data_IF_500897964190
#
_entry.id   IF_500897964190
#
_cell.length_a   1.000
_cell.length_b   1.000
_cell.length_c   1.000
_cell.angle_alpha   90.00
_cell.angle_beta   90.00
_cell.angle_gamma   90.00
#
_symmetry.space_group_name_H-M   'P 1'
#
loop_
_entity.id
_entity.type
_entity.pdbx_description
1 polymer ?
#
# COMPACT_ATOMS: atom_id res chain seq x y z
N UNK A 1 -9.61 10.87 -5.17
CA UNK A 1 -10.66 9.55 -5.01
C UNK A 1 -12.21 10.09 -5.03
N UNK A 2 -12.73 10.27 -5.99
CA UNK A 2 -13.91 11.00 -6.51
C UNK A 2 -14.14 10.50 -7.89
N UNK A 3 -13.24 9.93 -8.75
CA UNK A 3 -13.05 10.19 -10.16
C UNK A 3 -13.75 8.20 -10.29
N UNK A 4 -14.12 7.31 -9.56
CA UNK A 4 -14.35 5.93 -9.71
C UNK A 4 -15.85 6.09 -10.20
N UNK A 5 -16.41 5.24 -10.77
CA UNK A 5 -17.60 5.36 -11.01
C UNK A 5 -18.54 4.16 -10.28
N UNK A 6 -19.67 3.95 -10.40
CA UNK A 6 -20.67 3.22 -9.52
C UNK A 6 -20.44 1.54 -9.99
N UNK A 7 -19.81 1.52 -10.98
CA UNK A 7 -19.27 0.07 -11.32
C UNK A 7 -17.79 -0.29 -10.96
N UNK A 8 -16.86 0.93 -10.76
CA UNK A 8 -16.01 1.09 -10.24
C UNK A 8 -15.59 0.58 -8.64
N UNK A 9 -16.98 1.46 -8.10
CA UNK A 9 -16.76 1.55 -6.70
C UNK A 9 -17.24 0.18 -6.27
N UNK A 10 -18.32 -0.29 -6.80
CA UNK A 10 -19.04 -1.85 -6.81
C UNK A 10 -18.02 -2.80 -7.05
N UNK A 11 -17.19 -3.11 -8.14
CA UNK A 11 -16.10 -3.70 -8.04
C UNK A 11 -14.71 -3.78 -7.28
N UNK A 12 -14.49 -2.38 -6.44
CA UNK A 12 -13.41 -2.26 -5.08
C UNK A 12 -14.19 -3.09 -4.02
N UNK A 13 -15.34 -2.71 -3.64
CA UNK A 13 -16.15 -3.43 -2.64
C UNK A 13 -16.38 -4.73 -2.49
N UNK A 14 -16.64 -5.20 -3.60
CA UNK A 14 -16.61 -6.84 -4.04
C UNK A 14 -15.43 -7.36 -3.62
N UNK A 15 -14.27 -7.14 -4.17
CA UNK A 15 -12.59 -7.25 -4.31
C UNK A 15 -12.29 -7.40 -2.91
N UNK A 16 -12.52 -5.82 -2.20
CA UNK A 16 -11.51 -5.62 -0.74
C UNK A 16 -12.19 -5.53 -0.25
N UNK A 17 -13.25 -5.60 0.30
CA UNK A 17 -14.16 -5.43 1.27
C UNK A 17 -14.43 -7.19 2.00
N UNK A 18 -14.25 -8.24 1.44
CA UNK A 18 -14.27 -9.84 2.02
C UNK A 18 -12.92 -10.42 2.00
N UNK A 19 -12.17 -10.69 3.40
CA UNK A 19 -11.29 -11.45 3.06
C UNK A 19 -11.19 -13.07 2.24
N UNK A 20 -12.16 -13.56 2.45
CA UNK A 20 -12.89 -15.05 1.36
C UNK A 20 -12.41 -14.70 -0.11
N UNK A 21 -12.84 -13.62 -0.22
CA UNK A 21 -12.43 -12.95 -2.10
C UNK A 21 -11.23 -12.92 -2.36
N UNK A 22 -10.24 -12.21 -1.02
CA UNK A 22 -8.89 -11.65 -1.41
C UNK A 22 -8.08 -13.00 -1.19
N UNK A 23 -8.41 -14.24 -0.18
CA UNK A 23 -7.49 -15.74 -0.17
C UNK A 23 -7.94 -16.55 -1.61
N UNK A 24 -9.30 -16.22 -2.17
CA UNK A 24 -9.56 -17.35 -3.36
C UNK A 24 -8.49 -16.49 -4.64
N UNK A 25 -8.54 -15.30 -4.73
CA UNK A 25 -7.86 -14.62 -5.61
C UNK A 25 -6.98 -14.67 -5.48
N UNK A 26 -5.84 -14.52 -4.42
CA UNK A 26 -4.43 -15.07 -4.36
C UNK A 26 -4.24 -16.48 -4.67
N UNK A 27 -4.94 -17.16 -4.60
CA UNK A 27 -4.94 -18.84 -4.56
C UNK A 27 -5.01 -19.27 -5.84
N UNK A 28 -5.75 -18.36 -6.51
CA UNK A 28 -5.99 -18.71 -8.18
C UNK A 28 -4.86 -17.90 -8.73
N UNK A 29 -3.96 -16.91 -8.18
CA UNK A 29 -3.26 -16.04 -9.08
C UNK A 29 -1.99 -16.95 -8.85
N UNK A 30 -1.45 -17.65 -7.88
CA UNK A 30 -0.15 -18.26 -7.37
C UNK A 30 -0.34 -19.75 -8.30
N UNK A 31 -1.50 -19.93 -8.19
CA UNK A 31 -1.70 -21.39 -8.80
C UNK A 31 -1.58 -21.62 -10.57
N UNK A 32 -2.07 -20.42 -10.76
CA UNK A 32 -1.72 -20.21 -12.55
C UNK A 32 -0.54 -20.00 -13.27
N UNK A 33 0.41 -18.72 -12.08
CA UNK A 33 1.09 -17.99 -12.82
C UNK A 33 2.82 -18.29 -12.21
N UNK A 34 2.60 -18.90 -11.06
CA UNK A 34 3.84 -19.19 -10.13
C UNK A 34 4.04 -20.27 -10.89
N UNK A 35 5.21 -20.61 -11.04
CA UNK A 35 6.01 -22.24 -10.76
C UNK A 35 7.00 -22.29 -9.81
N UNK A 36 7.16 -24.02 -9.94
CA UNK A 36 8.42 -24.44 -8.96
C UNK A 36 9.63 -23.49 -8.68
N UNK A 37 10.03 -23.76 -10.01
CA UNK A 37 11.37 -22.94 -9.96
C UNK A 37 11.84 -21.25 -10.57
N UNK A 38 10.59 -20.70 -10.10
CA UNK A 38 10.74 -19.43 -10.38
C UNK A 38 11.44 -18.55 -8.78
N UNK A 39 12.59 -17.80 -9.51
CA UNK A 39 13.42 -17.43 -8.60
C UNK A 39 13.90 -15.85 -8.77
N UNK A 40 13.92 -15.48 -7.96
CA UNK A 40 14.08 -14.02 -8.34
C UNK A 40 15.16 -13.49 -6.75
N UNK A 41 15.82 -11.96 -7.76
CA UNK A 41 16.85 -11.51 -6.40
C UNK A 41 15.93 -11.10 -5.68
N UNK A 42 16.86 -11.27 -4.34
CA UNK A 42 16.70 -10.93 -2.95
C UNK A 42 16.86 -9.48 -2.81
N UNK A 43 17.51 -9.03 -4.01
CA UNK A 43 18.63 -7.21 -3.93
C UNK A 43 16.96 -6.16 -3.78
N UNK A 44 15.67 -6.82 -3.24
CA UNK A 44 14.90 -5.93 -3.04
C UNK A 44 15.07 -4.26 -2.09
N UNK A 45 13.77 -3.36 -2.20
CA UNK A 45 13.75 -2.23 -1.18
C UNK A 45 12.47 -1.60 -0.75
N UNK A 46 12.13 -2.09 0.08
CA UNK A 46 11.05 -1.97 1.22
C UNK A 46 11.31 -0.05 1.97
N UNK A 47 10.48 1.17 1.39
CA UNK A 47 10.53 2.36 1.76
C UNK A 47 9.54 1.64 3.03
N UNK A 48 9.66 1.79 4.46
CA UNK A 48 8.82 2.17 5.53
C UNK A 48 9.28 2.97 6.38
N UNK A 49 8.41 3.63 7.05
CA UNK A 49 8.61 4.75 8.02
C UNK A 49 7.07 5.77 8.11
N UNK A 50 6.92 6.64 9.63
CA UNK A 50 5.43 7.23 9.66
C UNK A 50 4.91 8.09 8.44
N UNK A 51 3.58 7.54 8.50
CA UNK A 51 3.08 8.55 7.38
C UNK A 51 3.58 10.10 7.51
N UNK A 52 3.60 10.86 6.63
CA UNK A 52 3.95 12.23 6.72
C UNK A 52 5.61 12.35 6.37
N UNK A 53 6.44 11.42 6.19
CA UNK A 53 7.80 11.64 6.42
C UNK A 53 8.97 11.55 5.30
N UNK A 54 7.93 11.41 4.12
CA UNK A 54 8.55 11.91 2.66
C UNK A 54 8.77 10.32 2.06
N UNK A 55 8.13 9.14 2.56
CA UNK A 55 7.86 7.82 2.05
C UNK A 55 7.33 7.90 0.49
N UNK A 56 6.77 8.21 0.34
CA UNK A 56 5.94 8.80 -1.04
C UNK A 56 7.07 9.37 -2.23
N UNK A 57 7.22 10.54 -1.81
CA UNK A 57 8.53 10.61 -2.98
C UNK A 57 9.37 10.42 -2.70
N UNK A 58 10.33 9.49 -2.07
CA UNK A 58 11.54 8.28 -1.99
C UNK A 58 11.14 7.32 -3.30
N UNK A 59 9.69 6.49 -2.65
CA UNK A 59 9.12 5.59 -3.51
C UNK A 59 9.29 5.85 -4.71
N UNK A 60 8.72 7.53 -5.26
CA UNK A 60 8.77 7.94 -6.50
C UNK A 60 9.89 7.94 -7.51
N UNK A 61 10.95 8.56 -6.68
CA UNK A 61 12.35 9.15 -7.08
C UNK A 61 12.81 7.66 -7.32
N UNK A 62 12.87 6.35 -6.23
CA UNK A 62 13.72 5.09 -6.68
C UNK A 62 12.49 4.63 -8.21
N UNK A 63 11.72 4.22 -8.16
CA UNK A 63 10.92 3.18 -9.31
C UNK A 63 11.03 3.97 -10.83
N UNK A 64 11.52 5.59 -10.48
CA UNK A 64 11.91 5.85 -11.86
C UNK A 64 13.23 5.72 -12.07
N UNK A 65 14.45 4.60 -11.92
CA UNK A 65 14.97 3.85 -12.40
C UNK A 65 15.07 3.10 -12.89
N UNK A 66 13.37 2.41 -13.13
CA UNK A 66 12.90 1.75 -13.83
C UNK A 66 13.46 0.03 -13.66
N UNK A 67 14.11 0.08 -12.28
CA UNK A 67 15.06 -0.94 -12.05
C UNK A 67 14.38 -2.19 -11.07
N UNK A 68 13.19 -1.67 -10.73
CA UNK A 68 12.13 -2.33 -9.49
C UNK A 68 10.76 -2.45 -10.01
N UNK A 69 10.25 -3.60 -9.81
CA UNK A 69 8.75 -3.76 -9.85
C UNK A 69 8.14 -3.28 -8.21
N UNK A 70 6.60 -2.47 -8.43
CA UNK A 70 6.12 -2.05 -7.72
C UNK A 70 4.53 -2.54 -8.07
N UNK A 71 3.18 -2.31 -6.80
CA UNK A 71 2.52 -1.99 -7.45
C UNK A 71 1.93 -0.89 -7.61
N UNK A 72 0.65 -0.92 -8.24
CA UNK A 72 0.66 0.83 -8.82
C UNK A 72 -0.78 0.74 -8.89
N UNK A 73 -1.47 1.90 -9.22
CA UNK A 73 -2.80 2.30 -9.19
C UNK A 73 -3.67 1.00 -10.35
N UNK A 74 -2.84 0.92 -11.40
CA UNK A 74 -3.03 -0.20 -12.31
C UNK A 74 -3.92 -1.30 -11.73
N UNK A 75 -2.64 -1.71 -10.68
CA UNK A 75 -3.23 -3.35 -10.04
C UNK A 75 -4.54 -3.12 -9.32
N UNK A 76 -5.18 -1.95 -9.32
CA UNK A 76 -6.44 -1.89 -8.65
C UNK A 76 -7.74 -2.46 -9.05
N UNK A 77 -8.75 -3.14 -8.77
CA UNK A 77 -8.97 -4.07 -7.44
C UNK A 77 -8.43 -4.66 -7.23
N UNK A 78 -7.16 -5.64 -7.99
CA UNK A 78 -6.77 -6.47 -7.61
C UNK A 78 -5.54 -7.13 -7.12
N UNK A 79 -5.48 -6.57 -6.31
CA UNK A 79 -3.84 -5.98 -5.94
C UNK A 79 -3.30 -7.71 -5.13
N UNK A 80 -3.79 -9.02 -5.26
CA UNK A 80 -3.50 -9.90 -4.57
C UNK A 80 -3.29 -10.76 -6.11
N UNK A 81 -4.07 -10.18 -6.87
CA UNK A 81 -4.20 -10.97 -8.15
C UNK A 81 -3.98 -10.21 -9.50
N UNK A 82 -2.14 -9.45 -9.30
CA UNK A 82 -1.94 -8.80 -10.42
C UNK A 82 -1.55 -8.92 -12.16
N UNK A 83 -1.49 -10.03 -12.10
CA UNK A 83 -1.29 -11.25 -13.39
C UNK A 83 -2.41 -11.29 -14.13
N UNK A 84 -3.43 -11.69 -13.40
CA UNK A 84 -4.48 -12.27 -13.88
C UNK A 84 -5.51 -11.06 -14.22
N UNK A 85 -5.29 -9.70 -13.15
CA UNK A 85 -6.14 -8.23 -13.64
C UNK A 85 -4.95 -8.01 -14.71
N UNK A 86 -4.18 -8.02 -14.99
CA UNK A 86 -3.84 -7.42 -16.53
C UNK A 86 -3.50 -8.26 -17.68
N UNK A 87 -4.66 -9.20 -17.47
CA UNK A 87 -4.86 -10.40 -18.53
C UNK A 87 -6.35 -9.86 -19.05
N UNK A 88 -7.22 -8.94 -17.93
CA UNK A 88 -8.85 -9.60 -17.75
C UNK A 88 -9.19 -7.61 -17.88
N UNK A 89 -8.22 -6.81 -17.42
CA UNK A 89 -8.54 -5.18 -17.78
C UNK A 89 -8.02 -4.49 -18.69
N UNK A 90 -8.67 -3.87 -19.56
CA UNK A 90 -9.12 -3.15 -20.67
C UNK A 90 -7.74 -2.34 -20.28
N UNK A 91 -6.85 -2.39 -21.79
CA UNK A 91 -5.31 -1.67 -22.13
C UNK A 91 -5.81 -0.07 -21.47
N UNK A 92 -5.79 -0.22 -20.36
CA UNK A 92 -5.30 1.83 -19.64
C UNK A 92 -4.66 2.50 -20.38
N UNK A 93 -4.69 3.39 -21.06
CA UNK A 93 -3.29 4.45 -21.19
C UNK A 93 -3.20 5.11 -19.91
N UNK A 94 -1.77 5.25 -20.11
CA UNK A 94 -1.21 6.22 -18.91
C UNK A 94 -1.84 7.30 -18.77
N UNK A 95 -2.66 7.69 -17.83
CA UNK A 95 -3.28 8.73 -17.41
C UNK A 95 -2.41 9.63 -16.98
N UNK A 96 -3.35 10.89 -17.61
CA UNK A 96 -2.25 12.60 -17.10
C UNK A 96 -2.22 12.72 -15.75
N UNK A 97 -1.21 12.94 -15.24
CA UNK A 97 -0.65 12.87 -13.70
C UNK A 97 -1.47 14.24 -12.77
N UNK A 98 -2.05 13.62 -12.24
CA UNK A 98 -2.95 14.49 -11.43
C UNK A 98 -2.51 14.54 -9.76
N UNK A 99 -2.47 15.37 -9.72
CA UNK A 99 -2.71 15.80 -7.64
C UNK A 99 -3.16 15.13 -7.05
N UNK A 100 -2.16 14.05 -6.17
CA UNK A 100 -2.61 13.14 -5.22
C UNK A 100 -3.95 13.62 -4.05
N UNK A 101 -4.75 13.07 -3.49
CA UNK A 101 -6.20 13.18 -2.60
C UNK A 101 -5.42 14.25 -1.69
N UNK A 102 -4.12 13.90 -1.19
CA UNK A 102 -3.62 14.29 -0.05
C UNK A 102 -3.46 15.78 -0.10
N UNK A 103 -3.09 16.40 -1.54
CA UNK A 103 -3.13 17.96 -1.38
C UNK A 103 -1.67 18.83 -1.29
N UNK A 104 -0.69 17.52 -1.62
CA UNK A 104 0.52 17.66 -1.04
C UNK A 104 1.62 17.85 -2.20
N UNK A 105 1.18 18.59 -3.09
CA UNK A 105 2.10 18.22 -4.42
C UNK A 105 2.61 17.02 -5.75
N UNK A 106 2.18 16.27 -4.20
CA UNK A 106 2.83 14.85 -5.30
C UNK A 106 1.93 14.64 -6.18
N UNK A 107 2.39 14.36 -7.45
CA UNK A 107 1.31 14.01 -8.82
C UNK A 107 1.34 13.07 -9.14
N UNK A 108 0.51 12.26 -9.56
CA UNK A 108 0.33 10.43 -9.63
C UNK A 108 -0.51 10.05 -10.88
N UNK A 109 -0.46 8.81 -11.34
CA UNK A 109 -1.10 8.72 -12.58
C UNK A 109 -1.23 7.14 -12.40
N UNK A 110 -1.99 6.59 -13.09
CA UNK A 110 -2.39 5.38 -13.04
C UNK A 110 -1.06 4.01 -12.97
N UNK A 111 -0.34 4.51 -13.42
CA UNK A 111 1.19 3.53 -13.62
C UNK A 111 2.14 3.87 -12.22
N UNK A 112 1.56 5.10 -11.69
CA UNK A 112 2.72 5.77 -10.22
C UNK A 112 2.49 4.46 -9.49
N UNK A 113 3.55 4.14 -8.62
CA UNK A 113 3.57 3.02 -7.52
C UNK A 113 3.05 3.49 -5.92
N UNK A 114 2.00 3.07 -5.26
CA UNK A 114 1.13 2.82 -4.05
C UNK A 114 1.42 2.19 -3.23
N UNK A 115 1.36 2.19 -2.19
CA UNK A 115 1.59 1.75 -0.92
C UNK A 115 0.14 0.53 -0.15
N UNK A 116 0.18 -0.10 -1.28
CA UNK A 116 -1.33 -1.31 -1.48
C UNK A 116 -1.07 -2.38 -0.09
N UNK A 117 0.66 -2.54 0.03
CA UNK A 117 1.09 -3.83 0.61
C UNK A 117 0.34 -4.48 1.33
N UNK A 118 -0.78 -3.22 2.42
CA UNK A 118 -1.17 -3.56 3.29
C UNK A 118 -2.78 -4.56 3.38
N UNK A 119 -3.15 -4.40 1.81
CA UNK A 119 -3.93 -5.48 1.67
C UNK A 119 -3.26 -6.86 1.48
N UNK A 120 -2.31 -7.30 1.63
CA UNK A 120 -1.65 -8.66 2.12
C UNK A 120 -1.35 -8.79 3.07
N UNK A 121 -1.03 -7.90 3.87
CA UNK A 121 -0.70 -8.30 5.74
C UNK A 121 -1.98 -8.41 6.28
N UNK A 122 -3.34 -7.81 5.96
CA UNK A 122 -4.61 -7.84 6.53
C UNK A 122 -5.35 -8.94 5.63
N UNK A 123 -4.62 -9.30 4.78
CA UNK A 123 -5.65 -11.23 4.53
C UNK A 123 -4.76 -11.99 5.13
N UNK A 124 -3.82 -11.95 5.23
CA UNK A 124 -2.92 -13.29 5.66
C UNK A 124 -2.04 -13.13 7.25
N UNK A 125 -2.56 -12.81 8.27
CA UNK A 125 -2.16 -12.42 9.84
C UNK A 125 -2.18 -13.12 10.28
N UNK A 126 -2.83 -14.34 10.50
CA UNK A 126 -3.01 -15.09 11.44
C UNK A 126 -2.12 -16.36 11.68
N UNK A 127 -1.07 -16.30 10.72
CA UNK A 127 -0.10 -17.93 10.80
C UNK A 127 1.27 -16.97 10.05
N UNK A 128 2.25 -17.20 10.99
CA UNK A 128 3.68 -16.37 10.52
C UNK A 128 4.67 -17.45 9.85
N UNK A 129 4.41 -18.84 9.26
CA UNK A 129 4.74 -18.93 8.95
C UNK A 129 4.51 -19.55 7.53
N UNK A 130 3.08 -19.57 7.41
CA UNK A 130 2.26 -19.22 5.96
C UNK A 130 2.36 -17.72 5.53
N UNK A 131 2.47 -16.89 6.34
CA UNK A 131 2.71 -15.68 5.93
C UNK A 131 4.19 -15.32 5.55
N UNK A 132 5.00 -16.00 5.84
CA UNK A 132 6.54 -15.49 5.15
C UNK A 132 6.23 -16.37 4.09
N UNK A 133 5.83 -17.40 3.55
CA UNK A 133 5.91 -18.16 2.51
C UNK A 133 4.95 -17.29 1.36
N UNK A 134 3.72 -16.85 1.79
CA UNK A 134 2.90 -16.38 1.17
C UNK A 134 3.31 -14.84 1.10
N UNK A 135 4.11 -14.22 1.76
CA UNK A 135 4.66 -13.02 1.17
C UNK A 135 5.84 -13.24 0.00
N UNK A 136 6.33 -14.19 0.30
CA UNK A 136 7.98 -14.49 -1.09
C UNK A 136 6.73 -14.25 -2.20
N UNK A 137 5.65 -15.32 -2.63
CA UNK A 137 4.71 -15.74 -3.44
C UNK A 137 4.45 -14.38 -3.95
N UNK A 138 3.50 -13.41 -3.30
CA UNK A 138 3.06 -12.37 -3.27
C UNK A 138 3.89 -11.76 -3.93
N UNK A 139 5.13 -11.26 -3.50
CA UNK A 139 6.20 -10.31 -4.40
C UNK A 139 6.78 -10.92 -5.52
N UNK A 140 6.92 -12.44 -5.54
CA UNK A 140 7.29 -12.97 -7.11
C UNK A 140 6.25 -12.80 -8.31
N UNK A 141 4.79 -12.38 -8.01
CA UNK A 141 3.72 -12.52 -8.61
C UNK A 141 3.74 -10.79 -9.86
N UNK A 142 4.12 -10.42 -8.53
CA UNK A 142 4.05 -8.54 -8.45
C UNK A 142 5.40 -8.54 -9.72
N UNK A 143 6.66 -9.36 -9.46
CA UNK A 143 7.73 -9.21 -10.59
C UNK A 143 7.67 -9.87 -11.51
N UNK A 144 7.02 -11.16 -11.73
CA UNK A 144 6.32 -11.73 -12.99
C UNK A 144 5.57 -10.67 -13.89
N UNK A 145 4.58 -9.77 -13.15
CA UNK A 145 3.72 -9.26 -13.76
C UNK A 145 4.45 -8.07 -15.03
N UNK A 146 5.47 -7.28 -13.87
CA UNK A 146 6.28 -6.45 -14.63
C UNK A 146 7.60 -6.81 -15.45
N UNK A 147 7.89 -8.21 -15.41
CA UNK A 147 9.06 -8.60 -16.20
C UNK A 147 9.95 -8.13 -15.16
N UNK A 148 10.44 -8.14 -13.93
CA UNK A 148 11.33 -7.67 -13.42
C UNK A 148 12.16 -8.76 -12.23
N UNK A 149 12.86 -8.54 -11.82
CA UNK A 149 13.78 -9.36 -10.94
C UNK A 149 13.72 -8.48 -9.41
N UNK A 150 13.66 -6.98 -9.07
CA UNK A 150 13.70 -6.54 -8.03
C UNK A 150 12.64 -5.77 -7.38
N UNK A 151 12.04 -5.90 -6.27
CA UNK A 151 10.89 -5.28 -5.21
C UNK A 151 11.27 -4.04 -4.76
N UNK A 152 10.52 -3.00 -5.38
CA UNK A 152 10.02 -1.78 -4.77
C UNK A 152 9.22 -1.47 -3.89
N UNK A 153 8.68 -1.73 -2.69
CA UNK A 153 7.32 -1.22 -1.90
C UNK A 153 7.45 0.04 -1.32
N UNK A 154 6.71 0.67 -0.99
CA UNK A 154 5.56 1.40 0.38
C UNK A 154 4.87 1.26 0.94
N UNK A 155 5.50 0.81 2.87
CA UNK A 155 4.05 0.83 3.61
C UNK A 155 4.38 1.34 4.65
N UNK A 156 4.15 2.23 5.29
CA UNK A 156 3.98 2.76 7.15
C UNK A 156 4.27 1.85 7.74
N UNK A 157 3.44 0.50 8.03
CA UNK A 157 3.40 -0.06 9.06
C UNK A 157 4.48 -1.14 8.94
N UNK A 158 4.66 -1.20 7.70
CA UNK A 158 6.30 -2.22 7.94
C UNK A 158 7.58 -1.59 9.21
N UNK A 159 6.94 -0.30 8.96
CA UNK A 159 8.09 -0.14 10.66
C UNK A 159 7.84 -0.92 11.67
N UNK A 160 6.77 -2.01 11.98
CA UNK A 160 6.55 -2.65 13.19
C UNK A 160 6.78 -4.12 12.01
N UNK A 161 7.39 -4.52 11.35
CA UNK A 161 7.78 -5.99 10.37
C UNK A 161 9.16 -5.73 9.99
N UNK A 162 9.83 -4.73 10.25
CA UNK A 162 11.64 -4.70 10.01
C UNK A 162 12.08 -6.21 10.65
N UNK A 163 12.14 -6.61 11.57
CA UNK A 163 12.47 -7.98 11.63
C UNK A 163 12.15 -8.88 10.95
N UNK A 164 10.97 -9.42 10.57
CA UNK A 164 10.37 -10.30 9.71
C UNK A 164 10.47 -9.87 8.27
N UNK A 165 10.77 -9.06 7.70
CA UNK A 165 10.73 -8.33 6.00
C UNK A 165 12.49 -8.81 6.47
N UNK A 166 13.69 -8.41 6.93
CA UNK A 166 15.07 -8.69 6.80
C UNK A 166 15.33 -10.32 7.35
N UNK A 167 14.27 -10.84 8.09
CA UNK A 167 14.32 -12.92 8.08
C UNK A 167 13.84 -13.57 6.66
N UNK A 168 13.29 -12.52 6.14
CA UNK A 168 12.00 -13.18 4.67
C UNK A 168 13.75 -12.76 3.49
N UNK A 169 13.93 -11.70 3.64
CA UNK A 169 14.42 -11.23 2.43
C UNK A 169 16.11 -9.79 2.70
N UNK A 170 16.84 -11.05 3.40
CA UNK A 170 18.41 -10.69 3.93
C UNK A 170 19.16 -10.00 3.07
N UNK A 171 19.25 -9.86 2.03
CA UNK A 171 19.96 -9.34 1.12
C UNK A 171 19.14 -7.48 0.87
N UNK A 172 17.82 -7.52 1.44
CA UNK A 172 17.22 -6.72 0.78
C UNK A 172 17.56 -5.04 1.33
N UNK A 173 17.32 -3.67 1.16
CA UNK A 173 17.47 -2.77 2.04
C UNK A 173 16.20 -2.09 2.66
N UNK A 174 15.94 -1.54 3.75
CA UNK A 174 14.89 -1.18 3.84
C UNK A 174 15.22 0.71 4.18
N UNK A 175 14.65 1.31 3.63
CA UNK A 175 14.90 2.65 3.63
C UNK A 175 14.05 2.92 4.68
N UNK A 176 14.20 4.59 5.64
CA UNK A 176 13.07 4.84 6.66
C UNK A 176 13.40 6.07 7.08
N UNK A 177 12.91 6.94 6.27
CA UNK A 177 12.98 8.32 6.01
C UNK A 177 12.38 9.00 7.59
N UNK A 178 13.07 10.06 7.84
CA UNK A 178 12.89 10.67 9.29
C UNK A 178 12.55 12.20 8.89
N UNK A 179 11.49 12.89 9.58
CA UNK A 179 11.34 14.51 8.77
C UNK A 179 11.58 14.95 10.50
N UNK A 180 11.85 16.29 10.57
CA UNK A 180 10.85 16.80 11.86
C UNK A 180 9.99 16.83 12.68
N UNK A 181 9.35 16.34 14.07
CA UNK A 181 8.67 15.59 14.37
C UNK A 181 7.81 17.16 14.48
N UNK A 182 7.34 18.10 14.84
CA UNK A 182 7.02 19.41 14.60
C UNK A 182 5.84 19.13 13.31
N UNK A 183 7.53 19.52 12.26
CA UNK A 183 6.54 19.53 11.15
C UNK A 183 5.62 17.95 10.57
N UNK A 184 6.01 16.74 11.10
CA UNK A 184 5.27 15.67 10.42
C UNK A 184 4.10 15.52 11.43
N UNK A 185 3.94 16.06 12.44
CA UNK A 185 2.91 16.19 13.69
C UNK A 185 1.75 17.08 12.70
N UNK A 186 2.07 17.97 12.50
CA UNK A 186 1.24 19.50 11.65
C UNK A 186 0.88 18.41 10.58
N UNK A 187 1.51 18.11 10.12
CA UNK A 187 0.99 17.43 8.56
C UNK A 187 0.09 16.10 8.62
N UNK A 188 0.40 15.92 9.70
CA UNK A 188 -0.76 14.52 10.01
C UNK A 188 -1.73 14.97 10.26
N UNK A 189 -1.67 16.12 11.50
CA UNK A 189 -3.06 16.84 12.03
C UNK A 189 -3.96 17.16 10.97
N UNK A 190 -3.00 18.04 9.78
CA UNK A 190 -3.97 18.84 8.27
C UNK A 190 -4.47 17.37 7.89
N UNK A 191 -3.94 16.56 7.29
CA UNK A 191 -4.68 15.48 6.49
C UNK A 191 -5.67 14.72 7.33
N UNK A 192 -5.37 14.26 8.87
CA UNK A 192 -6.68 14.19 9.87
C UNK A 192 -8.14 14.76 9.24
N UNK A 193 -7.75 16.06 9.68
CA UNK A 193 -8.70 16.91 9.42
C UNK A 193 -9.52 17.55 7.70
N UNK A 194 -8.65 17.10 7.10
CA UNK A 194 -9.02 17.10 5.93
C UNK A 194 -9.63 15.64 5.54
N UNK A 195 -8.93 14.88 5.69
CA UNK A 195 -9.81 12.90 5.48
C UNK A 195 -10.76 13.20 6.48
N UNK A 196 -11.21 13.77 7.35
CA UNK A 196 -12.46 13.25 8.39
C UNK A 196 -13.70 13.96 7.83
N UNK A 197 -13.11 15.27 6.95
CA UNK A 197 -14.42 16.26 6.31
C UNK A 197 -14.69 15.37 5.21
N UNK A 198 -13.93 15.42 4.12
CA UNK A 198 -13.53 13.47 2.73
C UNK A 198 -14.94 12.80 3.44
N UNK A 199 -14.44 12.20 4.56
CA UNK A 199 -14.91 10.67 4.75
C UNK A 199 -16.15 10.81 5.33
N UNK A 200 -16.75 12.31 6.06
CA UNK A 200 -18.18 12.19 5.93
C UNK A 200 -18.97 12.84 5.09
N UNK A 201 -18.45 13.16 4.14
CA UNK A 201 -19.28 13.66 2.54
C UNK A 201 -19.30 12.63 1.64
N UNK A 202 -18.38 11.76 1.81
CA UNK A 202 -18.49 10.20 0.98
C UNK A 202 -17.58 9.00 1.85
N UNK A 203 -18.73 8.26 2.25
CA UNK A 203 -18.11 6.59 2.98
C UNK A 203 -17.77 6.09 1.73
N UNK A 204 -17.52 6.34 0.43
CA UNK A 204 -16.62 5.30 0.04
C UNK A 204 -15.23 5.61 0.12
N UNK A 205 -14.85 7.05 0.59
CA UNK A 205 -13.55 7.42 0.71
C UNK A 205 -12.79 6.84 2.15
N UNK A 206 -13.43 6.52 2.79
CA UNK A 206 -14.08 6.13 4.17
C UNK A 206 -13.56 4.12 4.24
N UNK A 207 -13.97 3.92 3.52
CA UNK A 207 -14.35 2.43 3.22
C UNK A 207 -13.26 2.17 2.18
N UNK A 208 -12.63 2.78 1.54
CA UNK A 208 -11.30 2.99 0.59
C UNK A 208 -10.64 2.09 1.49
N UNK A 209 -10.29 3.42 1.77
CA UNK A 209 -8.64 3.55 2.79
C UNK A 209 -8.62 2.34 3.62
N UNK A 210 -9.85 2.29 4.53
CA UNK A 210 -9.80 0.90 5.09
C UNK A 210 -9.57 -0.10 4.79
N UNK A 211 -10.16 -0.47 3.45
CA UNK A 211 -10.04 -1.89 2.74
C UNK A 211 -8.56 -1.75 2.68
N UNK A 212 -7.82 -0.67 2.04
CA UNK A 212 -6.50 -1.08 1.31
C UNK A 212 -5.52 -0.63 2.66
N UNK A 213 -5.84 -0.53 3.83
CA UNK A 213 -5.16 -0.59 5.10
C UNK A 213 -5.06 0.68 6.05
N UNK A 214 -5.24 1.47 5.06
CA UNK A 214 -4.47 3.19 5.59
C UNK A 214 -5.47 3.64 6.68
N UNK A 215 -4.73 3.31 8.28
CA UNK A 215 -5.39 3.92 9.26
C UNK A 215 -4.09 4.82 10.18
N UNK A 216 -3.25 5.75 9.03
CA UNK A 216 -2.59 6.70 9.87
C UNK A 216 -3.07 8.47 9.93
N UNK A 217 -4.49 8.55 9.65
CA UNK A 217 -5.66 9.49 9.69
C UNK A 217 -6.70 9.54 9.08
N UNK A 218 -7.60 10.47 9.49
CA UNK A 218 -9.12 10.56 9.43
C UNK A 218 -9.79 9.30 10.51
N UNK A 219 -11.45 9.37 10.08
CA UNK A 219 -12.04 8.72 10.90
C UNK A 219 -12.07 7.07 11.49
N UNK A 220 -10.89 6.42 10.52
CA UNK A 220 -10.21 5.27 11.20
C UNK A 220 -8.67 4.82 11.60
N UNK A 221 -8.55 6.24 11.84
CA UNK A 221 -7.19 6.63 12.57
C UNK A 221 -6.76 5.86 13.66
N UNK A 222 -5.56 4.96 13.53
CA UNK A 222 -5.76 4.20 14.58
C UNK A 222 -3.55 4.36 15.12
N UNK A 223 -3.85 4.50 16.27
CA UNK A 223 -2.26 4.87 16.62
C UNK A 223 -1.49 3.62 16.44
N UNK A 224 -0.18 3.78 15.90
CA UNK A 224 0.61 2.92 16.00
C UNK A 224 0.89 2.58 17.34
N UNK A 225 1.58 3.17 18.16
CA UNK A 225 1.87 2.88 19.36
C UNK A 225 1.16 3.80 20.25
N UNK A 226 0.41 2.88 21.01
CA UNK A 226 -0.80 3.64 22.23
C UNK A 226 -0.03 4.27 23.60
N UNK A 227 1.38 3.50 24.34
CA UNK A 227 1.81 3.69 25.37
C UNK A 227 2.09 5.33 25.21
N UNK A 228 2.50 5.82 26.43
CA UNK A 228 2.68 7.31 26.79
C UNK A 228 2.09 8.14 26.14
N UNK A 229 0.98 8.04 25.33
CA UNK A 229 -0.28 9.28 24.96
C UNK A 229 -0.46 10.15 26.09
N UNK A 230 -0.47 11.18 26.17
CA UNK A 230 -0.53 12.21 27.02
C UNK A 230 -1.58 12.95 26.96
N UNK A 231 -1.85 13.21 25.24
CA UNK A 231 -2.89 13.94 25.06
C UNK A 231 -4.01 12.72 24.02
N UNK A 232 -4.86 12.00 24.62
CA UNK A 232 -5.84 11.37 23.79
C UNK A 232 -6.92 11.70 22.47
N UNK A 233 -6.91 13.28 22.46
CA UNK A 233 -8.02 13.99 21.32
C UNK A 233 -7.22 14.20 20.42
N UNK A 234 -7.67 13.19 19.31
CA UNK A 234 -6.76 13.19 17.74
C UNK A 234 -7.68 14.20 17.09
N UNK A 235 -8.56 15.20 17.73
CA UNK A 235 -9.14 16.42 17.20
C UNK A 235 -8.01 17.54 17.68
N UNK A 236 -7.04 17.31 18.60
CA UNK A 236 -6.30 18.24 19.07
C UNK A 236 -4.76 18.41 18.74
N UNK A 237 -3.93 19.42 18.07
CA UNK A 237 -2.04 18.95 17.53
C UNK A 237 -1.77 18.41 18.89
N UNK A 238 -1.79 18.48 19.72
CA UNK A 238 -1.36 17.74 20.82
C UNK A 238 -1.03 16.59 21.04
N UNK A 239 -2.29 15.86 20.23
CA UNK A 239 -2.35 14.74 20.34
C UNK A 239 -1.11 13.95 19.03
N UNK A 240 -0.79 14.94 17.82
CA UNK A 240 -0.28 14.25 16.61
C UNK A 240 1.43 14.25 17.20
#
# INVERSE_FOLDING_TARGET
MNNYSALQRFLHRTVLSSQLMREIMFDVEQSIFLKKDDNFDDDHVFVAGLARSGTTILLNAIYQSNQFASLTYDDMPFILAPNFWAKISPRKSHGELQERAHGDGVRVSTNSPEAFEEVFWKTFADDLKIREEFFIKFISLILKKNNKTRYLSKNNQNIRRLNLISEIFPRSKILIPFRDPLQQALSLFSQHMKFGKEQNEDTFVRDYMKWIGHSEFGLDYRMIHPSNLLYPNEKEFNHW
#
